data_IF_751415773165
#
_entry.id   IF_751415773165
#
_cell.length_a   1.000
_cell.length_b   1.000
_cell.length_c   1.000
_cell.angle_alpha   90.00
_cell.angle_beta   90.00
_cell.angle_gamma   90.00
#
_symmetry.space_group_name_H-M   'P 1'
#
loop_
_entity.id
_entity.type
_entity.pdbx_description
1 polymer ?
#
# COMPACT_ATOMS: atom_id res chain seq x y z
N UNK A 1 -23.79 -36.13 -6.32
CA UNK A 1 -23.43 -34.93 -6.50
C UNK A 1 -24.34 -34.04 -5.47
N UNK A 2 -24.05 -34.24 -4.15
CA UNK A 2 -25.15 -33.53 -2.85
C UNK A 2 -25.40 -32.17 -3.15
N UNK A 3 -26.82 -31.44 -3.67
CA UNK A 3 -27.21 -30.50 -3.16
C UNK A 3 -26.68 -29.91 -1.93
N UNK A 4 -25.82 -28.57 -2.14
CA UNK A 4 -25.77 -27.77 -1.32
C UNK A 4 -27.37 -26.90 -0.93
N UNK A 5 -27.11 -27.00 0.30
CA UNK A 5 -28.97 -25.99 0.44
C UNK A 5 -28.25 -24.99 0.57
N UNK A 6 -28.80 -23.58 0.17
CA UNK A 6 -29.39 -22.14 0.13
C UNK A 6 -28.23 -21.27 0.95
N UNK A 7 -28.15 -21.90 2.49
CA UNK A 7 -27.80 -21.54 3.65
C UNK A 7 -26.17 -21.78 3.56
N UNK A 8 -26.12 -23.26 2.92
CA UNK A 8 -24.17 -23.64 2.29
C UNK A 8 -23.53 -22.66 1.49
N UNK A 9 -24.19 -22.24 0.65
CA UNK A 9 -24.07 -21.39 -0.49
C UNK A 9 -23.71 -20.05 0.28
N UNK A 10 -24.82 -19.74 0.86
CA UNK A 10 -24.79 -18.38 1.38
C UNK A 10 -23.43 -18.17 2.14
N UNK A 11 -23.60 -18.78 3.15
CA UNK A 11 -22.49 -19.25 4.35
C UNK A 11 -20.65 -19.40 3.25
N UNK A 12 -20.71 -20.15 2.34
CA UNK A 12 -19.72 -20.12 1.70
C UNK A 12 -19.31 -18.43 0.95
N UNK A 13 -20.33 -18.10 0.48
CA UNK A 13 -19.99 -16.55 -0.22
C UNK A 13 -19.45 -15.52 0.28
N UNK A 14 -20.32 -15.16 1.97
CA UNK A 14 -20.08 -14.46 3.16
C UNK A 14 -19.03 -15.02 3.52
N UNK A 15 -18.43 -16.04 4.13
CA UNK A 15 -16.99 -16.19 4.20
C UNK A 15 -15.97 -16.28 3.02
N UNK A 16 -16.32 -16.13 1.91
CA UNK A 16 -15.26 -15.93 1.20
C UNK A 16 -15.05 -14.40 1.08
N UNK A 17 -15.76 -13.86 0.94
CA UNK A 17 -15.79 -12.21 1.16
C UNK A 17 -15.41 -12.00 2.27
N UNK A 18 -15.31 -12.27 3.08
CA UNK A 18 -14.34 -11.96 4.30
C UNK A 18 -13.14 -11.89 4.14
N UNK A 19 -13.05 -13.22 4.03
CA UNK A 19 -11.48 -13.92 3.65
C UNK A 19 -10.90 -13.16 2.76
N UNK A 20 -11.37 -12.33 1.75
CA UNK A 20 -11.32 -11.40 0.48
C UNK A 20 -10.58 -10.19 1.28
N UNK A 21 -11.48 -9.71 2.29
CA UNK A 21 -12.23 -8.70 2.51
C UNK A 21 -11.21 -8.38 3.73
N UNK A 22 -10.23 -9.38 4.64
CA UNK A 22 -9.73 -9.17 5.66
C UNK A 22 -8.62 -8.18 6.26
N UNK A 23 -7.87 -7.90 5.21
CA UNK A 23 -6.90 -6.54 5.28
C UNK A 23 -7.72 -5.41 5.28
N UNK A 24 -8.78 -5.20 4.74
CA UNK A 24 -9.99 -3.48 4.47
C UNK A 24 -10.48 -3.87 6.10
N UNK A 25 -10.42 -4.69 6.53
CA UNK A 25 -11.49 -5.11 8.04
C UNK A 25 -10.40 -4.87 9.11
N UNK A 26 -9.08 -5.37 8.85
CA UNK A 26 -8.15 -5.08 9.92
C UNK A 26 -7.96 -3.49 10.23
N UNK A 27 -7.62 -2.38 8.65
CA UNK A 27 -7.62 -1.33 8.97
C UNK A 27 -8.98 -0.50 9.75
N UNK A 28 -10.37 -0.89 8.91
CA UNK A 28 -11.06 -0.11 10.02
C UNK A 28 -10.76 -0.60 11.17
N UNK A 29 -10.96 -1.85 11.87
CA UNK A 29 -10.92 -1.93 13.45
C UNK A 29 -9.89 -1.44 13.89
N UNK A 30 -9.11 -1.08 13.12
CA UNK A 30 -7.61 -0.60 13.58
C UNK A 30 -7.86 1.14 14.02
N UNK A 31 -8.27 1.42 12.61
CA UNK A 31 -8.83 2.82 13.08
C UNK A 31 -10.07 3.47 14.05
N UNK A 32 -10.78 2.46 14.76
CA UNK A 32 -11.83 2.65 15.31
C UNK A 32 -11.60 2.07 16.82
N UNK A 33 -10.44 1.16 16.66
CA UNK A 33 -9.47 1.62 18.02
C UNK A 33 -8.61 2.61 18.23
N UNK A 34 -8.06 3.24 17.41
CA UNK A 34 -7.56 4.60 17.55
C UNK A 34 -8.17 5.36 17.73
N UNK A 35 -9.22 5.73 17.11
CA UNK A 35 -9.99 6.80 17.52
C UNK A 35 -11.10 6.49 18.89
N UNK A 36 -11.42 5.51 19.68
CA UNK A 36 -11.50 5.50 21.20
C UNK A 36 -10.47 5.38 21.77
N UNK A 37 -9.45 5.58 21.47
CA UNK A 37 -8.37 5.63 22.73
C UNK A 37 -7.97 6.83 22.38
N UNK A 38 -7.88 7.92 21.74
CA UNK A 38 -7.23 9.23 21.27
C UNK A 38 -8.31 9.95 21.94
N UNK A 39 -9.97 9.17 21.68
CA UNK A 39 -10.81 10.37 22.71
C UNK A 39 -10.92 10.32 23.80
N UNK A 40 -10.43 9.19 24.51
CA UNK A 40 -10.19 9.06 26.18
C UNK A 40 -8.78 9.70 26.69
N UNK A 41 -7.88 10.54 25.53
CA UNK A 41 -6.42 11.01 25.82
C UNK A 41 -5.85 9.82 26.06
N UNK A 42 -5.66 9.14 25.67
CA UNK A 42 -4.54 8.04 25.21
C UNK A 42 -3.85 7.70 23.62
N UNK A 43 -2.81 8.15 23.43
CA UNK A 43 -2.60 7.93 22.35
C UNK A 43 -1.28 7.17 22.04
N UNK A 44 -1.15 6.19 22.09
CA UNK A 44 -0.32 4.59 21.90
C UNK A 44 0.09 4.62 20.82
N UNK A 45 -0.23 5.23 19.85
CA UNK A 45 -0.32 5.17 18.19
C UNK A 45 0.51 6.41 17.82
N UNK A 46 1.43 6.15 16.71
CA UNK A 46 1.76 7.23 15.97
C UNK A 46 0.31 7.53 14.60
N UNK A 47 -0.70 8.43 14.78
CA UNK A 47 -1.54 8.79 14.07
C UNK A 47 -1.00 9.40 12.47
N UNK A 48 -1.70 8.70 11.32
CA UNK A 48 -1.57 9.78 10.44
C UNK A 48 -1.64 11.28 10.96
N UNK A 49 -0.60 11.82 10.17
CA UNK A 49 -0.73 13.23 10.21
C UNK A 49 -1.67 14.11 9.23
N UNK A 50 -2.33 15.21 9.20
CA UNK A 50 -3.24 16.40 8.38
C UNK A 50 -3.00 15.38 6.55
N UNK A 51 -4.08 14.63 5.92
CA UNK A 51 -3.55 14.49 4.58
C UNK A 51 -4.37 15.70 4.05
N UNK A 52 -3.47 16.13 3.13
CA UNK A 52 -3.68 17.21 2.19
C UNK A 52 -4.81 16.71 1.11
N UNK A 53 -5.92 17.36 0.76
CA UNK A 53 -7.09 16.99 -0.06
C UNK A 53 -6.36 17.49 -1.41
N UNK A 54 -7.01 16.71 -2.24
CA UNK A 54 -6.55 16.78 -3.74
C UNK A 54 -5.68 15.89 -4.39
N UNK A 55 -5.39 16.42 -6.00
CA UNK A 55 -4.28 15.82 -6.10
C UNK A 55 -2.57 16.50 -6.31
N UNK A 56 -1.55 15.79 -5.97
CA UNK A 56 -0.40 16.42 -5.86
C UNK A 56 -0.49 17.73 -7.01
N UNK A 57 0.79 18.70 -7.00
CA UNK A 57 0.67 19.03 -8.95
C UNK A 57 1.32 18.47 -9.24
N UNK A 58 1.15 18.59 -10.49
CA UNK A 58 2.33 18.18 -11.67
C UNK A 58 3.70 18.90 -11.99
N UNK A 59 4.62 18.25 -11.35
CA UNK A 59 5.88 18.68 -11.27
C UNK A 59 6.78 17.84 -11.58
N UNK A 60 8.18 18.53 -12.93
CA UNK A 60 9.11 17.41 -13.38
C UNK A 60 10.02 17.18 -11.82
N UNK A 61 10.48 16.08 -12.35
CA UNK A 61 11.41 15.56 -10.76
C UNK A 61 12.70 16.56 -11.03
N UNK A 62 13.06 17.14 -10.22
CA UNK A 62 14.34 17.91 -10.36
C UNK A 62 15.83 17.32 -10.87
N UNK A 63 16.57 17.58 -11.61
CA UNK A 63 18.20 16.89 -11.84
C UNK A 63 19.56 17.41 -11.06
N UNK A 64 18.75 18.25 -10.51
CA UNK A 64 19.88 18.78 -9.11
C UNK A 64 18.87 19.33 -7.75
N UNK A 65 20.06 18.91 -6.93
CA UNK A 65 19.07 19.20 -5.60
C UNK A 65 20.07 19.57 -4.74
N UNK A 66 19.82 20.80 -3.56
CA UNK A 66 20.82 21.60 -2.62
C UNK A 66 20.28 20.60 -1.14
N UNK A 67 20.96 20.29 -0.85
CA UNK A 67 20.50 19.56 0.59
C UNK A 67 21.72 19.80 1.84
N UNK A 68 20.82 20.22 2.66
CA UNK A 68 21.89 20.74 3.77
C UNK A 68 23.73 21.20 3.16
N UNK A 69 23.39 22.70 2.34
CA UNK A 69 24.57 23.31 1.84
C UNK A 69 25.40 22.42 1.05
N UNK A 70 25.46 21.22 0.82
CA UNK A 70 25.72 20.42 -0.32
C UNK A 70 25.02 20.54 -1.88
N UNK A 71 25.51 20.74 -2.98
CA UNK A 71 24.45 20.28 -3.78
C UNK A 71 24.89 19.29 -4.71
N UNK A 72 23.79 18.38 -4.85
CA UNK A 72 23.85 17.45 -5.59
C UNK A 72 23.62 17.75 -6.93
N UNK A 73 24.08 16.53 -8.17
CA UNK A 73 23.80 16.47 -9.40
C UNK A 73 22.79 15.21 -9.70
N UNK A 74 22.53 15.08 -10.76
CA UNK A 74 21.75 13.78 -10.92
C UNK A 74 22.70 12.56 -11.11
N UNK A 75 23.73 12.60 -10.98
CA UNK A 75 24.57 11.25 -10.91
C UNK A 75 24.93 11.13 -9.23
N UNK A 76 25.23 12.27 -8.39
CA UNK A 76 25.18 12.36 -6.91
C UNK A 76 23.69 11.16 -6.70
N UNK A 77 22.75 12.20 -6.66
CA UNK A 77 21.46 11.44 -6.76
C UNK A 77 20.88 9.99 -6.93
N UNK A 78 21.27 9.35 -8.38
CA UNK A 78 21.54 7.99 -8.65
C UNK A 78 22.52 7.11 -7.90
N UNK A 79 23.66 8.07 -7.26
CA UNK A 79 24.60 7.15 -6.90
C UNK A 79 24.23 6.91 -5.09
N UNK A 80 23.35 7.49 -4.83
CA UNK A 80 22.81 7.86 -3.32
C UNK A 80 21.62 6.41 -3.38
N UNK A 81 20.32 6.16 -4.37
CA UNK A 81 19.89 5.28 -4.61
C UNK A 81 20.57 4.26 -5.00
N UNK A 82 21.53 3.71 -5.43
CA UNK A 82 22.73 2.75 -5.67
C UNK A 82 21.62 1.72 -6.25
N UNK A 83 22.21 0.48 -6.10
CA UNK A 83 21.84 -0.48 -6.65
C UNK A 83 20.00 -0.38 -6.85
N UNK A 84 18.83 0.00 -5.93
CA UNK A 84 17.83 -0.12 -6.40
C UNK A 84 17.34 0.68 -7.57
N UNK A 85 17.50 1.40 -8.22
CA UNK A 85 17.82 2.25 -9.70
C UNK A 85 17.79 0.74 -10.31
N UNK A 86 18.40 -0.66 -10.55
CA UNK A 86 18.57 -1.67 -11.13
C UNK A 86 16.93 -2.71 -10.55
N UNK A 87 17.46 -2.89 -9.22
CA UNK A 87 16.04 -4.04 -8.64
C UNK A 87 14.91 -3.68 -8.18
N UNK A 88 15.15 -2.37 -8.32
CA UNK A 88 13.43 -2.30 -8.26
C UNK A 88 12.24 -2.47 -9.86
N UNK A 89 13.14 -1.66 -10.82
CA UNK A 89 11.97 -2.29 -12.23
C UNK A 89 12.68 -3.69 -12.57
N UNK A 90 13.08 -4.52 -12.24
CA UNK A 90 13.60 -5.56 -12.35
C UNK A 90 12.59 -6.68 -11.46
N UNK A 91 12.22 -6.05 -10.32
CA UNK A 91 10.98 -6.94 -9.67
C UNK A 91 10.23 -6.57 -9.92
N UNK A 92 10.09 -5.14 -10.33
CA UNK A 92 8.38 -4.76 -11.26
C UNK A 92 7.79 -5.64 -12.13
N UNK A 93 8.97 -5.69 -12.90
CA UNK A 93 8.90 -6.58 -14.37
C UNK A 93 8.66 -8.31 -13.94
N UNK A 94 8.94 -8.76 -12.74
CA UNK A 94 8.69 -9.69 -12.59
C UNK A 94 7.88 -9.92 -11.80
N UNK A 95 7.11 -9.59 -10.92
CA UNK A 95 5.91 -9.28 -10.47
C UNK A 95 4.56 -9.04 -11.12
N UNK A 96 4.81 -7.79 -12.24
CA UNK A 96 3.71 -8.18 -13.36
C UNK A 96 3.67 -9.10 -14.08
N UNK A 97 4.51 -9.91 -14.51
CA UNK A 97 4.63 -11.69 -15.35
C UNK A 97 3.91 -12.30 -14.48
N UNK A 98 4.24 -12.36 -13.16
CA UNK A 98 4.30 -13.74 -12.60
C UNK A 98 2.44 -13.36 -12.36
N UNK A 99 1.73 -12.42 -11.60
CA UNK A 99 0.47 -11.85 -11.47
C UNK A 99 0.10 -12.26 -12.88
N UNK A 100 0.50 -11.82 -14.51
CA UNK A 100 -0.02 -12.15 -15.47
C UNK A 100 -0.23 -13.57 -15.65
N UNK A 101 0.47 -13.94 -15.64
CA UNK A 101 0.87 -15.67 -15.76
C UNK A 101 -0.42 -16.32 -15.03
N UNK A 102 -0.14 -16.00 -13.85
CA UNK A 102 -1.45 -16.89 -13.27
C UNK A 102 -2.76 -16.40 -13.29
N UNK A 103 -3.31 -15.44 -14.01
CA UNK A 103 -4.47 -15.48 -15.13
C UNK A 103 -4.15 -15.71 -16.26
N UNK A 104 -3.91 -15.64 -17.04
CA UNK A 104 -3.33 -16.33 -18.62
C UNK A 104 -2.75 -18.22 -18.53
N UNK A 105 -4.13 -19.24 -18.06
CA UNK A 105 -3.77 -20.33 -18.40
C UNK A 105 -3.52 -20.98 -20.04
#
# INVERSE_FOLDING_TARGET
MSELSAWQRVLRQTLWMICVARNAIVVVLGALAAYILDSRGYTPFKLTGNITEGLPPFTLPPFSSSFNGTDYTFIDMVQEMGTSVAVVPLISILESVAIAKSFCK
#
